data_IF_687498338504
#
_entry.id   IF_687498338504
#
_cell.length_a   1.000
_cell.length_b   1.000
_cell.length_c   1.000
_cell.angle_alpha   90.00
_cell.angle_beta   90.00
_cell.angle_gamma   90.00
#
_symmetry.space_group_name_H-M   'P 1'
#
loop_
_entity.id
_entity.type
_entity.pdbx_description
1 polymer ?
#
# COMPACT_ATOMS: atom_id res chain seq x y z
N UNK A 1 -13.19 10.63 -33.79
CA UNK A 1 -12.10 9.41 -33.86
C UNK A 1 -11.65 8.90 -32.48
N UNK A 2 -12.30 7.77 -32.12
CA UNK A 2 -11.97 7.07 -30.90
C UNK A 2 -11.14 5.85 -31.29
N UNK A 3 -9.48 5.60 -30.93
CA UNK A 3 -8.41 5.10 -31.66
C UNK A 3 -8.96 4.04 -30.83
N UNK A 4 -8.94 2.76 -30.64
CA UNK A 4 -8.88 1.68 -29.95
C UNK A 4 -7.71 1.26 -29.75
N UNK A 5 -7.48 0.85 -28.17
CA UNK A 5 -6.32 0.26 -27.72
C UNK A 5 -5.84 -0.70 -27.94
N UNK A 6 -5.25 -1.37 -28.57
CA UNK A 6 -5.02 -2.58 -28.74
C UNK A 6 -4.48 -3.38 -27.33
N UNK A 7 -4.13 -2.92 -26.38
CA UNK A 7 -4.23 -3.58 -25.20
C UNK A 7 -5.19 -3.49 -24.19
N UNK A 8 -5.69 -2.32 -24.23
CA UNK A 8 -6.84 -2.26 -23.08
C UNK A 8 -8.07 -2.04 -23.90
N UNK A 9 -9.39 -2.07 -23.20
CA UNK A 9 -10.81 -1.72 -23.80
C UNK A 9 -10.94 -0.79 -22.76
N UNK A 10 -11.04 -0.88 -21.12
CA UNK A 10 -11.20 -0.08 -20.21
C UNK A 10 -9.92 -0.24 -19.01
N UNK A 11 -9.92 1.40 -18.80
CA UNK A 11 -8.76 1.62 -17.84
C UNK A 11 -8.99 2.65 -16.53
N UNK A 12 -8.59 1.72 -15.10
CA UNK A 12 -8.73 2.70 -14.35
C UNK A 12 -7.08 3.08 -13.74
N UNK A 13 -6.95 4.56 -13.45
CA UNK A 13 -5.58 4.34 -13.12
C UNK A 13 -6.10 5.61 -11.79
N UNK A 14 -5.19 5.32 -10.96
CA UNK A 14 -5.19 5.57 -9.69
C UNK A 14 -4.05 6.31 -8.59
N UNK A 15 -3.52 7.82 -8.81
CA UNK A 15 -2.67 8.49 -8.27
C UNK A 15 -3.21 8.65 -6.70
N UNK A 16 -2.43 8.32 -5.46
CA UNK A 16 -2.49 8.81 -4.76
C UNK A 16 -1.06 9.45 -3.54
N UNK A 17 -1.47 10.44 -2.67
CA UNK A 17 -0.17 10.69 -1.63
C UNK A 17 -1.25 10.47 -0.37
N UNK A 18 -0.75 9.93 0.60
CA UNK A 18 -1.17 10.22 2.13
C UNK A 18 0.13 10.67 3.31
N UNK A 19 -0.14 11.53 3.98
CA UNK A 19 0.90 11.94 5.05
C UNK A 19 -0.11 11.31 6.56
N UNK A 20 0.90 10.31 7.56
CA UNK A 20 0.53 9.72 8.56
C UNK A 20 1.43 10.03 9.64
N UNK A 21 1.49 10.50 10.69
CA UNK A 21 1.42 10.38 12.14
C UNK A 21 1.30 9.47 12.81
N UNK A 22 2.43 8.30 13.53
CA UNK A 22 1.91 7.01 14.07
C UNK A 22 3.08 7.47 15.52
N UNK A 23 2.02 7.73 16.99
CA UNK A 23 2.95 8.11 18.13
C UNK A 23 2.70 6.35 18.96
N UNK A 24 3.88 5.84 19.33
CA UNK A 24 3.56 4.94 20.48
C UNK A 24 4.54 5.18 21.94
N UNK A 25 3.56 5.07 22.81
CA UNK A 25 4.13 5.65 23.93
C UNK A 25 4.26 3.82 24.89
N UNK A 26 5.86 3.49 25.56
CA UNK A 26 5.54 2.37 26.44
C UNK A 26 6.21 2.93 27.56
N UNK A 27 6.46 2.17 28.89
CA UNK A 27 6.68 2.27 30.20
C UNK A 27 6.46 1.25 30.50
N UNK A 28 7.69 0.83 31.00
CA UNK A 28 8.15 -0.41 31.70
C UNK A 28 7.31 -0.42 33.32
N UNK A 29 6.29 -1.65 33.78
CA UNK A 29 5.91 -1.65 35.35
C UNK A 29 6.71 -0.86 36.21
N UNK A 30 5.97 -0.01 37.14
CA UNK A 30 6.88 0.82 37.99
C UNK A 30 7.94 1.21 37.99
N UNK A 31 8.45 1.92 37.08
CA UNK A 31 9.16 2.80 36.19
C UNK A 31 8.84 3.97 35.76
N UNK A 32 9.85 5.24 36.34
CA UNK A 32 9.71 6.53 35.66
C UNK A 32 9.90 6.92 34.08
N UNK A 33 10.25 5.97 33.61
CA UNK A 33 10.74 6.73 31.96
C UNK A 33 9.95 5.75 31.21
N UNK A 34 9.08 6.94 30.80
CA UNK A 34 8.23 6.57 29.36
C UNK A 34 9.29 7.06 28.51
N UNK A 35 8.98 5.99 27.71
CA UNK A 35 9.65 5.98 26.28
C UNK A 35 8.78 6.57 25.13
N UNK A 36 8.59 7.55 24.37
CA UNK A 36 7.70 8.32 23.35
C UNK A 36 8.78 7.75 21.69
N UNK A 37 7.91 8.12 21.12
CA UNK A 37 8.09 7.62 19.54
C UNK A 37 7.17 7.93 19.13
N UNK A 38 7.38 8.53 17.88
CA UNK A 38 6.85 8.92 16.52
C UNK A 38 7.11 8.77 15.21
N UNK A 39 6.70 8.48 14.62
CA UNK A 39 6.94 8.21 13.33
C UNK A 39 6.25 8.87 12.37
N UNK A 40 6.53 9.54 11.32
CA UNK A 40 6.06 10.48 9.99
C UNK A 40 5.91 9.73 8.90
N UNK A 41 5.43 9.41 8.03
CA UNK A 41 5.41 8.28 7.09
C UNK A 41 4.54 9.28 6.04
N UNK A 42 5.10 9.37 5.07
CA UNK A 42 4.50 9.97 3.77
C UNK A 42 4.74 8.81 2.37
N UNK A 43 3.35 8.28 2.21
CA UNK A 43 3.06 7.30 1.60
C UNK A 43 2.64 7.54 0.28
N UNK A 44 3.48 7.65 -0.78
CA UNK A 44 3.10 7.46 -2.36
C UNK A 44 2.22 6.48 -3.44
N UNK A 45 1.19 6.26 -3.91
CA UNK A 45 1.26 5.15 -4.65
C UNK A 45 0.46 5.41 -5.67
N UNK A 46 0.32 4.56 -7.00
CA UNK A 46 0.03 4.31 -8.21
C UNK A 46 -0.51 3.00 -8.10
N UNK A 47 -1.64 2.68 -8.80
CA UNK A 47 -2.89 1.71 -8.97
C UNK A 47 -2.93 1.94 -10.29
N UNK A 48 -2.87 1.05 -11.34
CA UNK A 48 -3.21 0.76 -13.25
C UNK A 48 -3.87 -0.47 -12.99
N UNK A 49 -4.99 -0.61 -13.79
CA UNK A 49 -5.95 -1.11 -14.03
C UNK A 49 -6.29 -1.89 -15.58
N UNK A 50 -6.26 -2.93 -15.80
CA UNK A 50 -6.77 -2.79 -17.14
C UNK A 50 -8.03 -4.29 -17.65
N UNK A 51 -8.73 -4.11 -18.13
CA UNK A 51 -9.87 -4.76 -18.41
C UNK A 51 -9.87 -4.81 -20.11
N UNK A 52 -9.58 -6.10 -20.77
CA UNK A 52 -9.62 -6.60 -22.06
C UNK A 52 -10.50 -7.02 -22.80
N UNK A 53 -11.69 -6.80 -23.54
CA UNK A 53 -12.42 -8.04 -24.22
C UNK A 53 -11.69 -9.04 -24.83
N UNK A 54 -11.94 -9.94 -25.06
CA UNK A 54 -11.22 -11.12 -25.76
C UNK A 54 -11.68 -11.65 -26.28
N UNK A 55 -13.08 -11.99 -26.46
CA UNK A 55 -15.12 -12.20 -26.73
C UNK A 55 -16.09 -11.75 -25.97
N UNK A 56 -16.89 -11.86 -26.82
CA UNK A 56 -18.19 -11.32 -27.01
C UNK A 56 -18.67 -11.82 -25.04
N UNK A 57 -18.02 -12.83 -24.75
CA UNK A 57 -18.26 -13.58 -23.33
C UNK A 57 -16.97 -13.88 -22.39
N UNK A 58 -16.19 -13.02 -22.66
CA UNK A 58 -14.72 -13.07 -22.05
C UNK A 58 -14.03 -12.00 -22.18
N UNK A 59 -13.31 -11.72 -20.73
CA UNK A 59 -12.98 -10.29 -20.26
C UNK A 59 -11.51 -11.11 -19.64
N UNK A 60 -10.21 -10.39 -20.03
CA UNK A 60 -9.24 -10.54 -19.15
C UNK A 60 -9.14 -9.20 -17.84
N UNK A 61 -8.77 -9.49 -17.12
CA UNK A 61 -8.15 -8.45 -16.54
C UNK A 61 -6.80 -8.52 -15.54
N UNK A 62 -5.90 -7.34 -15.78
CA UNK A 62 -5.00 -7.35 -15.51
C UNK A 62 -4.19 -5.76 -14.84
N UNK A 63 -3.49 -5.83 -13.98
CA UNK A 63 -2.98 -4.67 -13.29
C UNK A 63 -2.02 -4.49 -12.18
N UNK A 64 -1.51 -3.74 -12.27
CA UNK A 64 -0.01 -3.38 -11.32
C UNK A 64 -0.54 -2.11 -9.95
N UNK A 65 0.20 -2.45 -9.35
CA UNK A 65 -0.07 -1.33 -8.26
C UNK A 65 1.82 -1.47 -7.37
N UNK A 66 1.96 0.00 -7.26
CA UNK A 66 3.39 0.41 -6.77
C UNK A 66 3.16 1.45 -5.45
N UNK A 67 3.52 1.00 -4.23
CA UNK A 67 3.42 2.22 -3.02
C UNK A 67 4.68 2.13 -2.49
N UNK A 68 5.40 3.72 -2.69
CA UNK A 68 6.73 3.60 -2.02
C UNK A 68 6.17 4.83 -0.88
N UNK A 69 7.07 4.17 -0.03
CA UNK A 69 7.02 5.14 1.85
C UNK A 69 8.06 5.31 1.88
N UNK A 70 8.13 6.89 2.66
CA UNK A 70 9.39 7.65 2.90
C UNK A 70 9.11 6.96 4.68
N UNK A 71 9.71 6.95 5.84
CA UNK A 71 9.41 7.20 6.81
C UNK A 71 10.36 7.38 8.02
N UNK A 72 10.26 8.53 8.69
CA UNK A 72 11.12 9.25 9.55
C UNK A 72 10.54 8.92 10.55
N UNK A 73 11.44 8.18 11.90
CA UNK A 73 11.10 8.11 12.61
C UNK A 73 12.36 8.83 13.85
N UNK A 74 11.58 9.60 15.02
CA UNK A 74 12.15 10.26 16.27
C UNK A 74 11.41 9.57 17.56
N UNK A 75 12.38 9.66 18.34
CA UNK A 75 12.41 8.91 19.38
C UNK A 75 12.69 9.78 20.61
N UNK A 76 12.12 10.07 21.76
CA UNK A 76 12.70 10.29 23.37
C UNK A 76 12.27 9.56 24.44
N UNK A 77 12.85 9.49 25.77
CA UNK A 77 12.61 8.95 27.03
C UNK A 77 12.37 10.09 27.74
N UNK A 78 11.03 10.06 28.38
CA UNK A 78 10.97 10.98 29.74
C UNK A 78 10.73 10.22 30.92
N UNK A 79 11.18 11.16 31.72
CA UNK A 79 11.03 10.77 33.46
C UNK A 79 10.03 11.54 33.93
N UNK A 80 8.78 10.75 34.59
CA UNK A 80 7.40 11.02 34.58
C UNK A 80 7.54 12.12 35.35
N UNK A 81 8.59 11.89 36.44
CA UNK A 81 8.82 12.34 37.99
C UNK A 81 9.62 14.34 37.95
N UNK A 82 10.38 13.75 36.92
CA UNK A 82 11.82 15.05 37.14
C UNK A 82 11.18 15.99 35.58
N UNK A 83 10.51 15.24 34.59
CA UNK A 83 10.07 15.81 33.14
C UNK A 83 11.34 16.06 32.31
N UNK A 84 12.21 15.85 32.93
CA UNK A 84 13.83 15.36 32.22
C UNK A 84 13.46 14.37 30.92
N UNK A 85 14.08 14.87 29.27
CA UNK A 85 14.29 14.13 28.25
C UNK A 85 15.27 13.92 27.83
N UNK A 86 15.71 13.05 27.44
CA UNK A 86 16.78 11.72 27.13
C UNK A 86 16.66 11.27 25.87
N UNK A 87 17.41 11.26 24.97
CA UNK A 87 17.33 11.08 23.77
C UNK A 87 17.63 9.58 23.80
N UNK A 88 16.13 8.50 23.08
CA UNK A 88 15.93 6.99 23.11
C UNK A 88 16.07 6.09 21.28
N UNK A 89 16.81 5.17 21.37
CA UNK A 89 17.05 5.00 20.11
C UNK A 89 15.46 4.70 19.18
N UNK A 90 15.57 5.16 17.97
CA UNK A 90 14.34 4.96 17.02
C UNK A 90 14.03 3.58 16.53
N UNK A 91 13.11 3.77 15.64
CA UNK A 91 12.78 2.10 15.70
C UNK A 91 13.03 2.02 13.73
N UNK A 92 13.18 3.05 13.40
CA UNK A 92 13.86 3.69 11.84
C UNK A 92 14.97 4.35 11.87
N UNK A 93 16.18 4.23 12.41
CA UNK A 93 17.35 4.74 12.38
C UNK A 93 18.01 5.39 11.10
N UNK A 94 18.96 6.08 10.70
CA UNK A 94 19.67 6.73 9.66
C UNK A 94 18.69 7.56 8.92
N UNK A 95 17.66 8.25 9.00
CA UNK A 95 16.80 9.28 8.79
C UNK A 95 15.99 9.06 7.19
N UNK A 96 16.44 8.63 6.81
CA UNK A 96 16.07 8.18 5.18
C UNK A 96 15.64 6.51 5.54
N UNK A 97 14.27 6.30 5.67
CA UNK A 97 13.97 5.08 5.07
C UNK A 97 12.81 4.67 4.35
N UNK A 98 13.34 4.15 3.59
CA UNK A 98 12.20 3.74 2.09
C UNK A 98 12.30 2.68 1.82
N UNK A 99 10.66 2.23 1.70
CA UNK A 99 10.31 1.21 1.68
C UNK A 99 9.23 0.97 0.02
N UNK A 100 9.60 0.30 -0.86
CA UNK A 100 9.04 0.07 -2.09
C UNK A 100 8.12 -1.47 -2.03
N UNK A 101 6.79 -1.07 -2.38
CA UNK A 101 5.96 -2.40 -2.07
C UNK A 101 5.77 -2.42 -3.83
N UNK A 102 5.52 -3.66 -4.78
CA UNK A 102 4.56 -3.96 -6.33
C UNK A 102 4.09 -5.35 -5.99
N UNK A 103 3.04 -4.79 -6.32
CA UNK A 103 1.90 -6.57 -6.37
C UNK A 103 1.69 -5.88 -8.40
N UNK A 104 1.11 -7.16 -8.72
CA UNK A 104 0.53 -7.85 -9.88
C UNK A 104 -0.61 -8.53 -9.68
N UNK A 105 -1.76 -8.16 -10.72
CA UNK A 105 -2.83 -8.94 -10.89
C UNK A 105 -3.48 -9.55 -12.08
N UNK A 106 -3.80 -10.44 -12.09
CA UNK A 106 -4.51 -11.05 -13.28
C UNK A 106 -5.60 -11.78 -13.31
N UNK A 107 -6.63 -11.92 -14.05
CA UNK A 107 -7.84 -12.60 -13.98
C UNK A 107 -8.27 -12.41 -15.65
N UNK A 108 -9.30 -13.71 -15.08
CA UNK A 108 -10.27 -13.95 -16.62
C UNK A 108 -11.87 -13.59 -16.15
N UNK A 109 -12.84 -13.52 -16.74
CA UNK A 109 -14.16 -14.07 -16.48
C UNK A 109 -14.40 -14.00 -17.93
N UNK A 110 -15.33 -15.44 -17.75
CA UNK A 110 -16.14 -15.96 -19.23
C UNK A 110 -17.49 -16.72 -18.89
N UNK A 111 -17.96 -16.62 -19.60
CA UNK A 111 -19.73 -17.46 -19.36
C UNK A 111 -19.36 -18.76 -20.33
N UNK A 112 -19.06 -20.41 -19.87
CA UNK A 112 -19.20 -21.03 -20.70
C UNK A 112 -19.97 -21.93 -21.31
N UNK A 113 -21.00 -21.18 -22.23
CA UNK A 113 -22.03 -22.29 -22.99
C UNK A 113 -21.45 -23.97 -22.98
N UNK A 114 -21.91 -24.87 -22.31
CA UNK A 114 -22.16 -26.15 -22.63
C UNK A 114 -22.53 -26.31 -23.48
N UNK A 115 -22.70 -26.62 -24.70
CA UNK A 115 -23.53 -27.16 -25.97
C UNK A 115 -23.52 -28.67 -25.57
N UNK A 116 -24.26 -29.26 -25.19
CA UNK A 116 -24.40 -30.91 -24.95
C UNK A 116 -25.32 -30.66 -26.22
N UNK A 117 -25.11 -31.38 -27.57
CA UNK A 117 -25.97 -32.16 -28.60
C UNK A 117 -26.12 -33.15 -28.64
N UNK A 118 -27.33 -33.77 -27.94
CA UNK A 118 -27.96 -34.90 -28.08
C UNK A 118 -28.13 -35.29 -29.53
N UNK A 119 -27.40 -36.57 -30.47
CA UNK A 119 -27.80 -37.05 -31.77
C UNK A 119 -28.72 -37.92 -31.37
N UNK A 120 -29.92 -37.57 -32.21
CA UNK A 120 -30.70 -38.38 -31.98
C UNK A 120 -30.87 -39.51 -33.28
#
# INVERSE_FOLDING_TARGET
YDKACRLFDETKIVLAFQEFEESRHDRKFAKPELRNRTENVDALSVNADFDKKIKENATVYYGVEAIYNNIKSTAHEKDILTGILTQAPTRYPDGKNLYVAVAVTKGIHGIFEDTFSYVT
#
